data_IF_450293221602
#
_entry.id   IF_450293221602
#
_cell.length_a   1.000
_cell.length_b   1.000
_cell.length_c   1.000
_cell.angle_alpha   90.00
_cell.angle_beta   90.00
_cell.angle_gamma   90.00
#
_symmetry.space_group_name_H-M   'P 1'
#
loop_
_entity.id
_entity.type
_entity.pdbx_description
1 polymer ?
#
# COMPACT_ATOMS: atom_id res chain seq x y z
N UNK A 1 -63.22 -3.77 -43.61
CA UNK A 1 -63.21 -2.76 -44.04
C UNK A 1 -62.77 -1.58 -43.47
N UNK A 2 -61.24 -0.90 -43.96
CA UNK A 2 -60.63 -0.30 -43.41
C UNK A 2 -61.37 0.67 -43.12
N UNK A 3 -60.73 1.61 -41.58
CA UNK A 3 -60.62 3.18 -41.72
C UNK A 3 -60.00 3.65 -40.68
N UNK A 4 -58.58 3.81 -41.02
CA UNK A 4 -58.30 4.86 -40.21
C UNK A 4 -58.36 6.24 -40.01
N UNK A 5 -58.48 6.70 -38.45
CA UNK A 5 -58.79 8.16 -38.82
C UNK A 5 -57.78 8.76 -37.07
N UNK A 6 -56.89 9.06 -37.74
CA UNK A 6 -55.69 9.90 -37.11
C UNK A 6 -56.30 11.56 -36.50
N UNK A 7 -56.43 11.38 -35.69
CA UNK A 7 -56.62 13.04 -34.54
C UNK A 7 -55.35 13.36 -33.44
N UNK A 8 -54.47 14.20 -33.75
CA UNK A 8 -53.38 14.72 -32.57
C UNK A 8 -54.11 16.10 -32.18
N UNK A 9 -54.18 15.56 -30.67
CA UNK A 9 -53.94 16.64 -30.17
C UNK A 9 -53.25 16.83 -28.45
N UNK A 10 -52.30 17.41 -28.11
CA UNK A 10 -51.61 17.87 -27.28
C UNK A 10 -51.51 17.29 -25.29
N UNK A 11 -50.73 16.90 -25.23
CA UNK A 11 -49.83 17.21 -24.21
C UNK A 11 -50.12 18.23 -22.98
N UNK A 12 -50.23 17.80 -21.90
CA UNK A 12 -49.58 18.16 -20.52
C UNK A 12 -50.36 16.99 -19.49
N UNK A 13 -49.73 16.44 -18.54
CA UNK A 13 -48.56 17.13 -17.75
C UNK A 13 -47.99 15.69 -16.56
N UNK A 14 -46.50 15.92 -16.61
CA UNK A 14 -45.95 15.14 -16.06
C UNK A 14 -44.85 15.89 -15.21
N UNK A 15 -45.15 15.53 -13.79
CA UNK A 15 -44.21 16.38 -13.13
C UNK A 15 -42.74 16.67 -13.26
N UNK A 16 -42.15 17.88 -12.74
CA UNK A 16 -40.06 17.82 -12.40
C UNK A 16 -39.98 16.94 -11.40
N UNK A 17 -39.22 16.31 -11.62
CA UNK A 17 -38.24 15.56 -10.74
C UNK A 17 -36.89 15.58 -11.01
N UNK A 18 -36.08 16.04 -10.88
CA UNK A 18 -34.22 16.80 -10.35
C UNK A 18 -33.36 16.29 -11.60
N UNK A 19 -32.57 17.04 -11.86
CA UNK A 19 -31.01 16.89 -11.72
C UNK A 19 -30.94 16.08 -13.14
N UNK A 20 -30.21 17.27 -14.04
CA UNK A 20 -29.44 16.85 -15.04
C UNK A 20 -28.41 16.39 -15.32
N UNK A 21 -28.18 14.82 -15.63
CA UNK A 21 -27.15 14.41 -16.45
C UNK A 21 -26.84 15.13 -17.34
N UNK A 22 -26.27 15.47 -18.57
CA UNK A 22 -25.14 15.62 -19.42
C UNK A 22 -24.68 14.74 -19.92
N UNK A 23 -24.48 13.79 -21.03
CA UNK A 23 -23.66 12.94 -21.12
C UNK A 23 -22.93 13.71 -21.85
N UNK A 24 -21.30 13.32 -21.67
CA UNK A 24 -20.30 14.21 -22.43
C UNK A 24 -19.68 13.18 -23.65
N UNK A 25 -19.40 13.92 -24.92
CA UNK A 25 -18.99 12.67 -25.43
C UNK A 25 -17.81 13.18 -25.93
N UNK A 26 -17.06 11.61 -25.91
CA UNK A 26 -15.71 10.97 -25.73
C UNK A 26 -14.90 11.81 -26.53
N UNK A 27 -13.83 12.97 -26.70
CA UNK A 27 -13.07 13.67 -27.28
C UNK A 27 -11.76 13.02 -26.97
N UNK A 28 -11.37 12.21 -27.94
CA UNK A 28 -9.99 11.84 -28.09
C UNK A 28 -9.16 12.80 -28.62
N UNK A 29 -8.25 13.73 -28.18
CA UNK A 29 -7.64 14.71 -28.04
C UNK A 29 -6.07 14.61 -27.53
N UNK A 30 -5.06 14.01 -28.34
CA UNK A 30 -3.53 13.63 -28.17
C UNK A 30 -2.86 14.78 -27.61
N UNK A 31 -2.14 14.87 -27.08
CA UNK A 31 -0.68 15.77 -27.22
C UNK A 31 -0.91 16.54 -25.93
N UNK A 32 -0.19 16.49 -24.68
CA UNK A 32 1.00 17.12 -24.05
C UNK A 32 1.86 16.24 -23.22
N UNK A 33 2.87 15.86 -24.05
CA UNK A 33 3.54 15.05 -22.86
C UNK A 33 4.05 16.09 -22.10
N UNK A 34 4.07 15.96 -21.07
CA UNK A 34 5.29 16.48 -19.22
C UNK A 34 4.84 15.07 -18.47
N UNK A 35 6.42 14.59 -18.70
CA UNK A 35 6.42 13.37 -17.86
C UNK A 35 5.23 13.01 -16.95
N UNK A 36 4.58 11.66 -17.56
CA UNK A 36 4.00 10.33 -17.37
C UNK A 36 5.29 9.85 -16.23
N UNK A 37 5.13 10.15 -14.48
CA UNK A 37 5.53 9.86 -13.89
C UNK A 37 5.25 8.26 -13.86
N UNK A 38 6.11 6.96 -13.40
CA UNK A 38 6.15 5.74 -12.92
C UNK A 38 4.78 5.28 -11.77
N UNK A 39 3.55 6.29 -12.12
CA UNK A 39 2.42 5.78 -11.34
C UNK A 39 1.43 5.56 -11.66
N UNK A 40 1.60 5.01 -12.83
CA UNK A 40 -0.07 4.04 -13.60
C UNK A 40 0.37 2.51 -13.31
N UNK A 41 1.37 2.61 -12.64
CA UNK A 41 1.87 0.95 -12.25
C UNK A 41 0.75 0.50 -11.13
N UNK A 42 0.41 -0.46 -11.41
CA UNK A 42 -0.81 -0.99 -10.31
C UNK A 42 -0.01 -0.99 -8.74
N UNK A 43 1.24 -1.46 -8.87
CA UNK A 43 2.31 -1.56 -7.95
C UNK A 43 2.13 0.29 -6.83
N UNK A 44 2.29 1.04 -7.76
CA UNK A 44 2.20 2.47 -7.35
C UNK A 44 0.80 3.18 -6.27
N UNK A 45 0.08 2.43 -7.29
CA UNK A 45 -1.81 2.55 -6.40
C UNK A 45 -1.69 1.59 -5.10
N UNK A 46 -0.68 0.72 -4.94
CA UNK A 46 -0.79 0.48 -3.49
C UNK A 46 0.17 0.83 -2.73
N UNK A 47 1.25 1.25 -3.39
CA UNK A 47 2.36 1.96 -2.64
C UNK A 47 1.96 3.34 -1.92
N UNK A 48 1.07 3.91 -2.71
CA UNK A 48 0.52 5.22 -2.31
C UNK A 48 -0.70 4.77 -1.53
N UNK A 49 -1.46 4.01 -1.08
CA UNK A 49 -2.65 3.46 -0.04
C UNK A 49 -1.86 3.19 1.09
N UNK A 50 -0.45 2.60 0.60
CA UNK A 50 0.33 2.31 2.43
C UNK A 50 1.41 3.36 3.30
N UNK A 51 1.21 4.56 1.69
CA UNK A 51 1.70 5.99 3.01
C UNK A 51 0.66 6.35 3.74
N UNK A 52 -0.70 5.96 3.92
CA UNK A 52 -1.61 6.17 4.78
C UNK A 52 -1.38 5.79 6.09
N UNK A 53 -1.85 6.20 7.29
CA UNK A 53 -2.14 6.01 8.59
C UNK A 53 -3.32 4.84 8.62
N UNK A 54 -4.16 5.21 8.38
CA UNK A 54 -5.46 4.80 8.44
C UNK A 54 -6.30 3.99 7.25
N UNK A 55 -6.60 3.49 7.57
CA UNK A 55 -7.12 2.69 6.13
C UNK A 55 -8.62 2.36 6.20
N UNK A 56 -9.57 2.43 5.58
CA UNK A 56 -10.76 1.51 5.45
C UNK A 56 -10.29 0.07 4.95
N UNK A 57 -11.29 -0.28 5.66
CA UNK A 57 -11.16 -2.06 4.84
C UNK A 57 -12.11 -2.34 5.17
N UNK A 58 -12.56 -3.18 4.06
CA UNK A 58 -14.24 -3.72 3.75
C UNK A 58 -13.91 -5.26 3.26
N UNK A 59 -14.70 -5.75 4.22
CA UNK A 59 -15.50 -7.22 4.60
C UNK A 59 -16.12 -7.61 2.80
N UNK A 60 -15.95 -8.70 2.67
CA UNK A 60 -16.74 -10.20 1.86
C UNK A 60 -18.16 -9.04 1.34
N UNK A 61 -19.20 -8.57 1.98
CA UNK A 61 -20.34 -8.34 1.72
C UNK A 61 -20.63 -6.91 2.08
N UNK A 62 -19.75 -6.37 2.30
CA UNK A 62 -19.53 -4.28 2.12
C UNK A 62 -19.10 -3.99 3.31
N UNK A 63 -19.41 -4.37 4.57
CA UNK A 63 -19.28 -3.39 5.53
C UNK A 63 -17.68 -3.27 5.70
N UNK A 64 -17.93 -1.63 6.35
CA UNK A 64 -16.58 -1.21 6.27
C UNK A 64 -16.19 -0.68 7.68
N UNK A 65 -14.49 -1.06 7.85
CA UNK A 65 -14.04 -0.45 8.98
C UNK A 65 -12.76 0.24 9.05
N UNK A 66 -13.04 1.09 9.53
CA UNK A 66 -11.63 2.05 9.24
C UNK A 66 -10.98 2.11 10.82
N UNK A 67 -9.75 1.11 10.37
CA UNK A 67 -8.77 1.13 11.02
C UNK A 67 -7.15 1.47 10.78
N UNK A 68 -6.66 1.35 11.97
CA UNK A 68 -4.73 1.31 11.95
C UNK A 68 -4.01 0.14 11.49
N UNK A 69 -3.99 0.12 10.99
CA UNK A 69 -2.74 -1.06 10.36
C UNK A 69 -1.56 -1.30 11.64
N UNK A 70 -1.51 -2.46 12.81
CA UNK A 70 -0.60 -2.52 13.71
C UNK A 70 0.42 -3.25 13.27
N UNK A 71 0.17 -4.69 12.67
CA UNK A 71 1.00 -5.93 12.54
C UNK A 71 0.53 -6.39 11.38
N UNK A 72 1.01 -6.72 10.42
CA UNK A 72 0.66 -7.32 9.24
C UNK A 72 1.58 -9.14 9.39
N UNK A 73 0.57 -10.10 9.44
CA UNK A 73 1.04 -11.77 9.26
C UNK A 73 0.71 -12.39 8.03
N UNK A 74 0.99 -13.67 7.80
CA UNK A 74 0.57 -14.10 6.47
C UNK A 74 -0.94 -14.16 6.06
N UNK A 75 -2.15 -14.96 7.03
CA UNK A 75 -3.09 -14.91 6.92
C UNK A 75 -4.43 -13.56 7.67
N UNK A 76 -3.75 -13.37 8.38
CA UNK A 76 -4.25 -11.99 9.33
C UNK A 76 -3.88 -10.62 9.31
N UNK A 77 -4.76 -9.39 9.63
CA UNK A 77 -4.46 -8.46 10.06
C UNK A 77 -4.66 -8.40 11.16
N UNK A 78 -3.60 -7.68 12.10
CA UNK A 78 -3.94 -7.01 13.42
C UNK A 78 -3.72 -5.32 13.35
N UNK A 79 -5.38 -5.45 13.58
CA UNK A 79 -5.50 -3.82 13.14
C UNK A 79 -6.36 -3.31 14.80
N UNK A 80 -6.04 -1.81 14.28
CA UNK A 80 -6.72 -0.87 16.04
C UNK A 80 -8.06 -0.28 15.27
N UNK A 81 -8.97 -0.40 15.67
CA UNK A 81 -10.09 0.04 15.27
C UNK A 81 -9.98 1.52 15.53
N UNK A 82 -11.05 2.28 14.66
CA UNK A 82 -10.72 4.02 14.98
C UNK A 82 -11.54 4.64 15.87
N UNK A 83 -12.78 3.99 15.87
CA UNK A 83 -14.01 3.92 16.78
C UNK A 83 -13.93 3.95 18.00
N UNK A 84 -13.37 3.02 18.58
CA UNK A 84 -13.29 2.07 20.12
C UNK A 84 -11.64 2.30 20.43
N UNK A 85 -11.07 2.17 19.42
CA UNK A 85 -9.47 1.76 19.60
C UNK A 85 -9.23 0.58 20.34
N UNK A 86 -10.10 -0.68 20.46
CA UNK A 86 -10.03 -1.68 20.17
C UNK A 86 -8.80 -2.44 19.05
N UNK A 87 -8.04 -3.27 19.45
CA UNK A 87 -7.22 -4.22 18.84
C UNK A 87 -7.89 -5.42 18.25
N UNK A 88 -7.87 -5.88 16.78
CA UNK A 88 -8.77 -6.90 16.34
C UNK A 88 -7.88 -7.39 15.33
N UNK A 89 -7.99 -8.69 14.96
CA UNK A 89 -7.23 -9.82 14.74
C UNK A 89 -8.37 -10.04 13.52
N UNK A 90 -7.97 -9.78 12.32
CA UNK A 90 -9.26 -10.09 11.02
C UNK A 90 -8.24 -11.21 10.11
N UNK A 91 -8.83 -11.74 9.91
CA UNK A 91 -8.52 -13.14 8.56
C UNK A 91 -9.06 -12.15 7.79
N UNK A 92 -7.70 -12.67 6.76
CA UNK A 92 -7.69 -12.23 5.33
C UNK A 92 -8.78 -13.14 4.51
N UNK A 93 -9.15 -13.96 4.75
CA UNK A 93 -10.29 -14.62 4.37
C UNK A 93 -11.77 -14.02 4.41
N UNK A 94 -11.92 -13.05 5.72
CA UNK A 94 -12.79 -11.89 5.43
C UNK A 94 -13.25 -10.76 4.65
N UNK A 95 -11.91 -10.51 4.47
CA UNK A 95 -11.79 -9.28 3.74
C UNK A 95 -12.04 -9.22 2.20
N UNK A 96 -12.42 -8.24 1.07
CA UNK A 96 -12.82 -8.31 -0.22
C UNK A 96 -11.26 -8.13 -0.71
N UNK A 97 -11.49 -8.91 -2.05
CA UNK A 97 -10.58 -9.14 -2.91
C UNK A 97 -9.38 -7.81 -2.96
N UNK A 98 -10.02 -6.42 -3.37
CA UNK A 98 -9.25 -5.72 -2.96
C UNK A 98 -8.03 -5.02 -1.96
N UNK A 99 -8.82 -5.59 -0.41
CA UNK A 99 -7.95 -5.26 0.65
C UNK A 99 -7.02 -7.14 1.27
N UNK A 100 -7.32 -7.90 0.15
CA UNK A 100 -6.66 -8.95 0.58
C UNK A 100 -5.61 -8.64 -0.47
N UNK A 101 -5.45 -8.35 -1.33
CA UNK A 101 -4.51 -7.97 -2.45
C UNK A 101 -3.35 -6.76 -1.83
N UNK A 102 -4.18 -5.52 -1.04
CA UNK A 102 -3.55 -4.77 -0.38
C UNK A 102 -2.67 -5.51 1.20
N UNK A 103 -3.44 -6.09 1.67
CA UNK A 103 -2.16 -6.72 2.93
C UNK A 103 -1.30 -7.66 2.08
N UNK A 104 -1.54 -8.38 1.45
CA UNK A 104 -0.42 -9.55 0.89
C UNK A 104 1.24 -8.39 0.56
N UNK A 105 0.41 -7.28 -0.42
CA UNK A 105 1.46 -6.40 -0.69
C UNK A 105 2.47 -5.75 0.87
N UNK A 106 1.46 -4.98 1.72
CA UNK A 106 2.27 -5.08 2.87
C UNK A 106 3.41 -6.30 3.21
N UNK A 107 2.45 -7.29 3.40
CA UNK A 107 3.55 -8.46 4.14
C UNK A 107 4.86 -8.71 3.02
N UNK A 108 4.62 -8.59 1.87
CA UNK A 108 5.93 -8.56 1.24
C UNK A 108 6.45 -7.47 1.61
N UNK A 109 5.99 -6.26 1.22
CA UNK A 109 7.22 -5.44 2.01
C UNK A 109 7.75 -5.61 3.57
N UNK A 110 7.50 -5.95 4.04
CA UNK A 110 7.84 -6.78 5.42
C UNK A 110 8.76 -7.29 4.92
N UNK A 111 8.62 -8.09 4.39
CA UNK A 111 9.92 -9.38 4.24
C UNK A 111 11.15 -8.35 3.97
N UNK A 112 11.03 -7.60 2.53
CA UNK A 112 11.77 -7.37 2.05
C UNK A 112 12.25 -6.22 2.55
N UNK A 113 12.01 -5.53 3.66
CA UNK A 113 12.73 -4.95 4.70
C UNK A 113 13.56 -5.21 5.55
N UNK A 114 12.70 -6.66 6.38
CA UNK A 114 13.72 -7.75 7.34
C UNK A 114 14.65 -7.98 6.64
N UNK A 115 14.85 -8.38 5.23
CA UNK A 115 16.18 -8.86 4.90
C UNK A 115 17.21 -7.99 4.06
N UNK A 116 16.92 -6.37 3.84
CA UNK A 116 17.30 -5.49 4.08
C UNK A 116 17.96 -4.98 5.57
N UNK A 117 17.32 -5.07 6.14
CA UNK A 117 17.89 -4.87 8.00
C UNK A 117 18.58 -5.57 8.09
N UNK A 118 19.03 -7.28 8.01
CA UNK A 118 19.73 -8.23 8.12
C UNK A 118 20.76 -8.04 7.58
N UNK A 119 20.81 -7.98 6.34
CA UNK A 119 21.98 -7.27 5.65
C UNK A 119 23.09 -6.37 6.13
N UNK A 120 22.53 -5.42 6.22
CA UNK A 120 23.05 -4.14 6.99
C UNK A 120 23.78 -4.52 8.23
N UNK A 121 23.11 -5.39 9.00
CA UNK A 121 23.56 -5.71 10.01
C UNK A 121 24.83 -6.78 10.39
N UNK A 122 24.56 -8.00 9.18
CA UNK A 122 25.63 -8.86 9.15
C UNK A 122 27.16 -7.92 8.34
N UNK A 123 27.03 -6.68 7.91
CA UNK A 123 27.95 -5.79 6.79
C UNK A 123 28.72 -5.22 8.31
N UNK A 124 27.87 -4.28 9.03
CA UNK A 124 28.35 -3.51 10.10
C UNK A 124 29.32 -4.15 11.19
N UNK A 125 28.43 -6.09 11.21
CA UNK A 125 29.26 -6.92 12.22
C UNK A 125 30.69 -7.91 11.52
N UNK A 126 30.69 -7.55 10.32
CA UNK A 126 31.86 -7.96 9.39
C UNK A 126 32.94 -6.53 9.76
N UNK A 127 32.48 -5.76 9.75
CA UNK A 127 33.52 -4.62 9.79
C UNK A 127 33.96 -4.35 11.28
N UNK A 128 33.49 -4.24 11.97
CA UNK A 128 33.75 -4.49 13.39
C UNK A 128 34.52 -5.68 13.77
N UNK A 129 34.75 -7.04 13.25
CA UNK A 129 35.24 -8.08 13.50
C UNK A 129 36.56 -7.96 12.74
N UNK A 130 36.68 -7.15 11.29
CA UNK A 130 37.78 -6.77 11.07
C UNK A 130 38.69 -5.32 11.79
N UNK A 131 37.86 -4.53 12.43
CA UNK A 131 38.57 -3.54 12.38
C UNK A 131 39.46 -4.05 14.80
N UNK A 132 38.29 -4.78 14.86
CA UNK A 132 39.33 -5.50 15.92
C UNK A 132 40.05 -6.77 16.02
N UNK A 133 40.15 -7.45 14.48
CA UNK A 133 41.69 -8.20 14.26
C UNK A 133 42.83 -7.38 13.70
N UNK A 134 42.75 -6.27 13.23
CA UNK A 134 43.66 -5.18 12.99
C UNK A 134 44.11 -4.74 14.36
N UNK A 135 43.15 -4.38 15.45
CA UNK A 135 43.41 -3.16 16.36
C UNK A 135 44.47 -4.47 17.25
N UNK A 136 44.02 -6.20 16.94
CA UNK A 136 44.87 -7.25 17.95
C UNK A 136 46.37 -6.98 17.11
N UNK A 137 46.64 -7.35 15.74
CA UNK A 137 47.74 -7.42 15.52
C UNK A 137 48.61 -6.15 15.66
N UNK A 138 48.16 -5.21 15.94
CA UNK A 138 48.79 -3.78 16.21
C UNK A 138 49.40 -3.77 17.65
N UNK A 139 48.44 -4.22 18.58
CA UNK A 139 48.81 -4.70 20.04
C UNK A 139 49.66 -5.75 19.97
N UNK A 140 49.60 -6.65 19.13
CA UNK A 140 50.91 -7.64 19.31
C UNK A 140 52.17 -7.14 18.58
N UNK A 141 52.61 -6.43 17.77
CA UNK A 141 53.64 -5.53 17.52
C UNK A 141 54.13 -4.72 18.29
N UNK A 142 53.30 -3.72 19.24
CA UNK A 142 53.76 -3.13 20.15
C UNK A 142 54.29 -3.25 21.22
N UNK A 143 53.54 -4.84 21.79
CA UNK A 143 54.50 -5.79 22.66
C UNK A 143 55.75 -6.16 22.48
N UNK A 144 56.42 -7.07 21.46
CA UNK A 144 57.65 -7.21 20.81
C UNK A 144 58.83 -6.60 21.15
N UNK A 145 58.79 -4.91 20.85
CA UNK A 145 59.28 -4.03 20.69
C UNK A 145 60.03 -3.40 21.71
N UNK A 146 59.49 -3.47 22.24
CA UNK A 146 59.78 -3.06 24.51
C UNK A 146 60.59 -3.99 24.70
N UNK A 147 61.24 -5.17 24.08
CA UNK A 147 61.91 -6.37 25.09
C UNK A 147 63.30 -6.32 24.56
N UNK A 148 63.77 -5.39 24.00
CA UNK A 148 65.21 -5.53 23.07
C UNK A 148 65.91 -4.01 23.70
N UNK A 149 65.50 -3.09 24.61
CA UNK A 149 66.52 -2.41 25.42
C UNK A 149 66.27 -2.41 26.89
N UNK A 150 67.33 -3.87 27.35
CA UNK A 150 67.73 -3.60 28.81
C UNK A 150 69.08 -4.89 28.63
#
# INVERSE_FOLDING_TARGET
>A
MRTLSFILFLISTTASFASGYTPQPLNLATTSTTLRSKADQPGNRLAQRALKSVHTLSDKIGRELVAKIIKVKANSLEVRRHTDRRILEIPLALLCHKDRVFARYLWQQKKLKQSKGTLKEANATKQLATTIKELDNLLHLKCTSTISQG
#
